data_IF_372213968653
#
_entry.id   IF_372213968653
#
_cell.length_a   1.000
_cell.length_b   1.000
_cell.length_c   1.000
_cell.angle_alpha   90.00
_cell.angle_beta   90.00
_cell.angle_gamma   90.00
#
_symmetry.space_group_name_H-M   'P 1'
#
loop_
_entity.id
_entity.type
_entity.pdbx_description
1 polymer ?
#
# COMPACT_ATOMS: atom_id res chain seq x y z
N UNK A 1 -15.03 -0.86 -63.22
CA UNK A 1 -14.07 -2.09 -63.63
C UNK A 1 -13.01 -1.10 -62.65
N UNK A 2 -12.53 -2.17 -61.52
CA UNK A 2 -11.52 -1.95 -60.44
C UNK A 2 -10.09 -1.35 -61.21
N UNK A 3 -10.02 -0.20 -60.01
CA UNK A 3 -8.23 0.54 -59.79
C UNK A 3 -7.53 -0.47 -59.79
N UNK A 4 -6.59 -1.04 -60.49
CA UNK A 4 -5.86 -2.12 -59.65
C UNK A 4 -4.77 -1.30 -58.65
N UNK A 5 -4.13 -1.78 -58.02
CA UNK A 5 -3.23 -0.50 -57.48
C UNK A 5 -2.08 -1.29 -57.47
N UNK A 6 -1.16 0.06 -58.21
CA UNK A 6 -0.16 -0.37 -58.38
C UNK A 6 0.93 -1.10 -57.33
N UNK A 7 1.69 -1.69 -58.00
CA UNK A 7 2.63 -2.67 -57.45
C UNK A 7 4.17 -1.63 -57.03
N UNK A 8 4.07 -1.79 -55.81
CA UNK A 8 5.15 -0.74 -55.54
C UNK A 8 6.79 -1.24 -55.64
N UNK A 9 7.21 -0.06 -56.22
CA UNK A 9 8.64 -0.17 -57.14
C UNK A 9 9.63 -0.65 -56.14
N UNK A 10 10.58 -1.36 -56.71
CA UNK A 10 11.89 -1.53 -55.62
C UNK A 10 12.51 -0.65 -54.36
N UNK A 11 12.21 0.46 -55.41
CA UNK A 11 12.79 2.05 -54.68
C UNK A 11 11.96 1.71 -52.69
N UNK A 12 10.31 2.02 -53.78
CA UNK A 12 9.70 2.37 -52.53
C UNK A 12 9.53 1.20 -51.56
N UNK A 13 9.69 -0.35 -51.80
CA UNK A 13 9.74 -1.26 -50.87
C UNK A 13 11.26 -1.39 -49.75
N UNK A 14 12.24 -0.55 -50.56
CA UNK A 14 13.57 -0.51 -49.89
C UNK A 14 13.27 0.44 -48.96
N UNK A 15 12.91 1.80 -49.35
CA UNK A 15 12.12 2.95 -48.19
C UNK A 15 11.30 2.54 -47.27
N UNK A 16 10.60 1.38 -47.23
CA UNK A 16 10.07 1.11 -46.51
C UNK A 16 9.94 0.24 -45.22
N UNK A 17 11.21 -0.64 -46.15
CA UNK A 17 11.83 -1.45 -44.85
C UNK A 17 12.93 -0.32 -44.37
N UNK A 18 13.41 0.46 -44.88
CA UNK A 18 14.51 1.32 -44.07
C UNK A 18 13.80 2.37 -42.96
N UNK A 19 12.70 2.29 -43.07
CA UNK A 19 11.55 2.96 -42.31
C UNK A 19 11.32 2.05 -41.14
N UNK A 20 10.64 1.15 -41.47
CA UNK A 20 10.67 -0.19 -40.61
C UNK A 20 11.11 -0.52 -39.88
N UNK A 21 12.53 -0.97 -40.30
CA UNK A 21 13.95 -0.92 -39.59
C UNK A 21 14.30 -0.17 -38.68
N UNK A 22 14.47 1.12 -38.89
CA UNK A 22 14.49 2.34 -37.77
C UNK A 22 13.69 2.45 -36.85
N UNK A 23 12.22 2.47 -36.88
CA UNK A 23 11.42 2.11 -36.17
C UNK A 23 11.15 0.92 -35.26
N UNK A 24 11.66 -0.12 -35.57
CA UNK A 24 11.63 -1.09 -34.80
C UNK A 24 12.86 -1.32 -33.91
N UNK A 25 14.74 -0.55 -34.80
CA UNK A 25 15.47 -0.66 -33.73
C UNK A 25 15.11 0.65 -32.95
N UNK A 26 14.09 1.54 -32.50
CA UNK A 26 14.36 2.62 -31.87
C UNK A 26 13.22 2.01 -30.64
N UNK A 27 12.01 1.62 -31.16
CA UNK A 27 11.16 1.03 -29.88
C UNK A 27 12.15 -0.06 -29.62
N UNK A 28 13.01 -1.15 -29.60
CA UNK A 28 13.73 -2.03 -29.27
C UNK A 28 14.60 -1.66 -28.31
N UNK A 29 14.74 -0.11 -28.50
CA UNK A 29 15.75 0.85 -27.27
C UNK A 29 15.13 1.02 -26.60
N UNK A 30 13.96 2.07 -27.20
CA UNK A 30 13.36 1.92 -26.02
C UNK A 30 12.41 1.47 -24.67
N UNK A 31 12.17 -0.17 -25.24
CA UNK A 31 11.76 -1.04 -24.69
C UNK A 31 12.94 -1.72 -23.41
N UNK A 32 13.99 -1.44 -24.25
CA UNK A 32 15.44 -1.53 -22.98
C UNK A 32 15.77 -1.23 -22.20
N UNK A 33 15.19 0.07 -22.89
CA UNK A 33 15.69 1.66 -21.74
C UNK A 33 14.64 1.13 -20.38
N UNK A 34 13.40 1.40 -21.37
CA UNK A 34 12.11 1.39 -20.24
C UNK A 34 12.45 -0.05 -18.83
N UNK A 35 12.73 -1.07 -19.88
CA UNK A 35 12.91 -2.08 -18.94
C UNK A 35 14.23 -2.06 -17.68
N UNK A 36 15.10 -1.26 -18.15
CA UNK A 36 16.19 -1.02 -17.15
C UNK A 36 15.82 -0.22 -16.28
N UNK A 37 15.22 1.32 -16.53
CA UNK A 37 14.75 1.56 -15.61
C UNK A 37 13.59 1.36 -14.62
N UNK A 38 12.50 0.39 -15.50
CA UNK A 38 11.71 -0.38 -14.49
C UNK A 38 12.51 -1.36 -13.26
N UNK A 39 13.73 -1.87 -14.32
CA UNK A 39 14.43 -2.69 -13.55
C UNK A 39 15.66 -2.42 -12.07
N UNK A 40 15.69 -1.14 -12.55
CA UNK A 40 16.14 -0.41 -11.37
C UNK A 40 15.59 0.22 -9.95
N UNK A 41 14.09 0.72 -10.82
CA UNK A 41 13.04 1.15 -10.01
C UNK A 41 13.08 -0.02 -8.33
N UNK A 42 13.09 -1.82 -9.34
CA UNK A 42 12.29 -2.92 -8.83
C UNK A 42 13.74 -3.16 -8.09
N UNK A 43 14.73 -3.39 -8.04
CA UNK A 43 15.69 -3.72 -7.43
C UNK A 43 17.00 -2.75 -6.69
N UNK A 44 16.98 -1.78 -7.44
CA UNK A 44 17.49 -0.52 -6.31
C UNK A 44 16.96 -0.08 -5.19
N UNK A 45 15.36 -0.39 -5.40
CA UNK A 45 14.89 0.42 -4.08
C UNK A 45 14.75 -0.43 -2.94
N UNK A 46 15.20 -1.88 -3.04
CA UNK A 46 15.48 -2.24 -2.16
C UNK A 46 16.60 -2.53 -1.76
N UNK A 47 17.66 -1.82 -2.44
CA UNK A 47 19.03 -1.50 -1.66
C UNK A 47 19.13 -0.50 -1.52
N UNK A 48 18.41 0.65 -1.22
CA UNK A 48 18.28 1.75 -0.62
C UNK A 48 17.87 1.14 0.85
N UNK A 49 18.37 1.14 1.50
CA UNK A 49 18.56 0.61 3.24
C UNK A 49 18.08 1.74 3.51
N UNK A 50 16.86 1.84 4.25
CA UNK A 50 16.66 2.40 5.76
C UNK A 50 17.79 3.05 6.33
N UNK A 51 18.77 4.40 5.42
CA UNK A 51 19.72 4.29 5.69
C UNK A 51 19.54 5.90 6.71
N UNK A 52 19.80 4.69 8.30
CA UNK A 52 19.68 5.22 9.63
C UNK A 52 20.07 6.80 10.31
N UNK A 53 20.62 7.07 8.92
CA UNK A 53 21.49 8.45 8.96
C UNK A 53 20.69 9.87 8.10
N UNK A 54 19.62 9.36 7.14
CA UNK A 54 19.00 10.65 7.08
C UNK A 54 18.00 11.02 8.22
N UNK A 55 17.59 12.30 8.65
CA UNK A 55 17.06 12.52 9.59
C UNK A 55 15.56 12.60 9.26
N UNK A 56 15.46 13.11 8.02
CA UNK A 56 13.75 12.53 7.74
C UNK A 56 13.52 11.70 7.46
N UNK A 57 14.11 10.42 7.42
CA UNK A 57 13.25 8.91 7.24
C UNK A 57 13.25 8.37 8.29
N UNK A 58 14.31 9.26 9.79
CA UNK A 58 13.89 8.60 11.04
C UNK A 58 13.07 9.54 11.51
N UNK A 59 12.47 10.16 11.37
CA UNK A 59 11.70 11.39 11.67
C UNK A 59 10.13 10.62 11.11
N UNK A 60 9.70 10.17 9.76
CA UNK A 60 9.02 9.61 9.16
C UNK A 60 8.72 7.79 9.40
N UNK A 61 9.73 7.41 9.48
CA UNK A 61 9.51 5.47 9.99
C UNK A 61 9.62 5.66 11.49
N UNK A 62 10.30 6.58 12.06
CA UNK A 62 10.14 6.31 13.99
C UNK A 62 8.85 6.57 14.07
N UNK A 63 7.70 7.11 13.81
CA UNK A 63 6.44 7.91 13.90
C UNK A 63 5.78 6.42 13.29
N UNK A 64 5.96 5.77 11.64
CA UNK A 64 4.95 4.81 11.58
C UNK A 64 5.00 3.80 12.53
N UNK A 65 6.45 3.21 12.87
CA UNK A 65 6.51 2.21 14.03
C UNK A 65 6.27 2.79 15.49
N UNK A 66 6.00 3.93 16.09
CA UNK A 66 5.13 4.44 17.34
C UNK A 66 3.75 4.01 17.15
N UNK A 67 3.27 4.64 16.02
CA UNK A 67 2.09 4.31 15.41
C UNK A 67 1.58 2.80 15.21
N UNK A 68 2.55 1.96 14.85
CA UNK A 68 2.00 0.45 14.80
C UNK A 68 2.25 0.05 16.22
N UNK A 69 3.25 0.21 16.85
CA UNK A 69 2.89 -0.35 18.29
C UNK A 69 1.70 -0.01 19.41
N UNK A 70 1.25 1.39 18.89
CA UNK A 70 -0.47 1.75 19.40
C UNK A 70 -1.16 1.04 18.81
N UNK A 71 -1.62 0.61 17.72
CA UNK A 71 -2.38 -0.22 16.91
C UNK A 71 -2.27 -1.70 17.96
N UNK A 72 -1.16 -2.03 18.07
CA UNK A 72 -0.66 -3.39 19.23
C UNK A 72 -1.24 -3.18 20.37
N UNK A 73 -0.87 -2.50 21.13
CA UNK A 73 -1.39 -1.51 22.67
C UNK A 73 -3.17 -1.45 22.41
N UNK A 74 -3.34 -1.16 21.44
CA UNK A 74 -4.62 -1.16 21.22
C UNK A 74 -5.56 -2.33 21.05
N UNK A 75 -4.97 -3.42 20.58
CA UNK A 75 -5.44 -4.31 20.39
C UNK A 75 -5.72 -6.04 21.27
N UNK A 76 -4.22 -5.53 22.35
CA UNK A 76 -4.25 -5.95 23.70
C UNK A 76 -5.07 -5.35 24.45
N UNK A 77 -6.01 -3.86 24.57
CA UNK A 77 -6.71 -3.34 25.61
C UNK A 77 -8.35 -4.13 25.03
N UNK A 78 -8.38 -4.11 23.56
CA UNK A 78 -9.90 -4.93 22.87
C UNK A 78 -10.23 -6.14 23.44
N UNK A 79 -8.70 -6.98 23.17
CA UNK A 79 -9.03 -7.75 23.23
C UNK A 79 -9.58 -8.28 25.37
N UNK A 80 -8.74 -7.15 25.97
CA UNK A 80 -9.74 -7.65 27.66
C UNK A 80 -11.12 -7.46 27.62
N UNK A 81 -12.02 -6.63 26.51
CA UNK A 81 -13.08 -6.16 26.60
C UNK A 81 -14.04 -7.48 26.10
N UNK A 82 -14.98 -7.10 26.31
CA UNK A 82 -16.37 -8.45 25.83
C UNK A 82 -16.35 -8.10 24.54
N UNK A 83 -16.53 -9.11 23.49
CA UNK A 83 -16.39 -9.14 21.77
C UNK A 83 -17.08 -7.52 21.31
N UNK A 84 -18.65 -7.18 22.14
CA UNK A 84 -19.61 -5.80 21.83
C UNK A 84 -18.80 -4.99 22.06
N UNK A 85 -17.97 -4.53 23.01
CA UNK A 85 -17.20 -3.74 23.36
C UNK A 85 -15.99 -3.58 22.55
N UNK A 86 -15.52 -4.64 21.89
CA UNK A 86 -13.90 -4.19 21.93
C UNK A 86 -13.35 -3.59 20.62
N UNK A 87 -14.86 -3.25 19.62
CA UNK A 87 -14.14 -2.22 18.84
C UNK A 87 -14.26 -0.74 19.32
N UNK A 88 -14.92 -0.03 20.28
CA UNK A 88 -15.07 0.92 21.00
C UNK A 88 -13.80 0.67 22.34
N UNK A 89 -13.37 0.10 22.86
CA UNK A 89 -12.22 -0.26 23.41
C UNK A 89 -10.69 0.34 22.82
N UNK A 90 -11.14 -0.50 21.46
CA UNK A 90 -10.10 -0.19 20.35
C UNK A 90 -9.83 1.12 19.93
N UNK A 91 -11.05 2.06 19.67
CA UNK A 91 -10.75 3.37 19.47
C UNK A 91 -10.60 4.27 20.20
N UNK A 92 -11.08 3.61 21.46
CA UNK A 92 -11.01 4.62 22.81
C UNK A 92 -8.98 4.85 23.31
N UNK A 93 -8.25 3.30 22.92
CA UNK A 93 -6.87 2.99 22.84
C UNK A 93 -5.96 3.83 22.09
N UNK A 94 -6.25 3.14 20.65
CA UNK A 94 -5.87 4.52 19.54
C UNK A 94 -5.72 5.64 20.18
N UNK A 95 -7.03 6.13 20.81
CA UNK A 95 -6.53 7.86 20.69
C UNK A 95 -6.18 8.81 19.57
N UNK A 96 -6.29 9.81 19.52
CA UNK A 96 -6.32 11.14 18.52
C UNK A 96 -4.24 10.92 17.58
N UNK A 97 -3.86 9.82 17.69
CA UNK A 97 -2.96 8.95 16.82
C UNK A 97 -3.16 8.94 15.06
N UNK A 98 -4.64 8.90 15.08
CA UNK A 98 -4.83 8.75 13.56
C UNK A 98 -5.99 9.63 12.89
N UNK A 99 -5.96 11.05 13.52
CA UNK A 99 -6.54 12.58 13.62
C UNK A 99 -6.30 12.57 12.25
N UNK A 100 -7.30 13.55 11.81
CA UNK A 100 -6.58 14.09 10.07
C UNK A 100 -5.66 15.28 10.46
N UNK A 101 -5.40 16.03 11.16
CA UNK A 101 -4.41 16.65 11.85
C UNK A 101 -3.25 16.12 11.39
N UNK A 102 -2.75 15.21 12.61
CA UNK A 102 -1.15 14.82 13.19
C UNK A 102 -1.28 13.69 11.50
N UNK A 103 -2.22 13.13 11.15
CA UNK A 103 -1.57 12.10 10.02
C UNK A 103 -1.60 12.78 8.72
N UNK A 104 -2.17 14.35 8.64
CA UNK A 104 -1.41 15.30 7.35
C UNK A 104 -0.28 15.61 7.55
N UNK A 105 0.17 15.93 8.81
CA UNK A 105 1.91 15.87 8.68
C UNK A 105 2.89 14.86 8.69
N UNK A 106 1.86 13.55 8.89
CA UNK A 106 2.52 12.55 8.74
C UNK A 106 3.29 12.35 7.56
N UNK A 107 1.87 12.26 6.45
CA UNK A 107 1.70 12.22 5.09
C UNK A 107 2.99 13.18 4.38
N UNK A 108 2.59 14.63 4.70
CA UNK A 108 3.94 15.39 4.32
C UNK A 108 5.46 15.64 4.53
N UNK A 109 5.50 14.65 5.76
CA UNK A 109 6.93 14.32 6.16
C UNK A 109 7.27 12.87 5.50
N UNK A 110 6.35 11.81 5.18
CA UNK A 110 6.72 10.46 4.62
C UNK A 110 6.92 11.07 3.19
N UNK A 111 5.92 11.96 2.50
CA UNK A 111 6.23 12.18 1.16
C UNK A 111 7.63 12.54 0.31
N UNK A 112 8.31 13.21 1.60
CA UNK A 112 9.89 13.07 1.32
C UNK A 112 10.62 12.22 1.23
N UNK A 113 10.69 11.03 2.10
CA UNK A 113 11.52 9.56 2.01
C UNK A 113 11.10 8.75 1.16
N UNK A 114 12.12 8.56 0.76
CA UNK A 114 12.14 7.04 -0.39
C UNK A 114 11.48 6.10 0.54
N UNK A 115 9.83 5.42 0.04
CA UNK A 115 9.30 4.44 0.36
C UNK A 115 8.49 4.85 1.86
N UNK A 116 8.57 6.02 2.00
CA UNK A 116 7.77 6.65 3.45
C UNK A 116 6.56 6.23 3.40
N UNK A 117 5.65 6.63 1.99
CA UNK A 117 4.26 6.91 1.45
C UNK A 117 4.03 5.09 1.71
N UNK A 118 4.48 4.43 1.42
CA UNK A 118 4.53 2.93 1.26
C UNK A 118 4.22 2.64 2.37
N UNK A 119 5.34 2.80 3.89
CA UNK A 119 5.10 2.76 4.34
C UNK A 119 3.72 2.90 5.62
N UNK A 120 3.98 4.34 5.38
CA UNK A 120 2.66 5.27 5.73
C UNK A 120 1.12 4.23 5.52
N UNK A 121 0.99 3.96 3.92
CA UNK A 121 -0.61 3.55 3.57
C UNK A 121 -0.43 1.98 3.92
N UNK A 122 0.68 0.90 4.07
CA UNK A 122 0.67 -0.23 4.82
C UNK A 122 0.22 0.05 6.37
N UNK A 123 0.30 0.98 7.28
CA UNK A 123 0.01 1.29 8.37
C UNK A 123 -1.43 1.35 8.30
N UNK A 124 -1.81 2.36 7.36
CA UNK A 124 -3.65 2.74 7.60
C UNK A 124 -3.74 1.59 7.35
N UNK A 125 -3.44 0.44 5.99
CA UNK A 125 -4.11 -0.39 5.73
C UNK A 125 -4.19 -1.37 6.83
N UNK A 126 -3.04 -1.81 7.69
CA UNK A 126 -3.27 -2.54 8.73
C UNK A 126 -4.58 -1.48 9.93
N UNK A 127 -4.17 -0.87 10.54
CA UNK A 127 -5.37 0.38 11.18
C UNK A 127 -6.83 -0.24 10.95
N UNK A 128 -6.87 0.18 9.41
CA UNK A 128 -8.27 -0.24 8.90
C UNK A 128 -8.50 -1.66 9.20
N UNK A 129 -7.85 -2.65 8.96
CA UNK A 129 -7.93 -4.30 8.81
C UNK A 129 -8.25 -4.74 10.28
N UNK A 130 -7.38 -4.06 11.14
CA UNK A 130 -7.96 -4.66 12.45
C UNK A 130 -9.13 -3.82 13.10
N UNK A 131 -9.41 -2.92 12.54
CA UNK A 131 -11.19 -2.40 12.75
C UNK A 131 -12.19 -3.02 12.25
N UNK A 132 -12.25 -3.27 10.88
CA UNK A 132 -12.77 -4.04 10.46
C UNK A 132 -12.99 -5.53 10.84
N UNK A 133 -11.78 -6.63 11.31
CA UNK A 133 -12.09 -7.42 12.09
C UNK A 133 -12.15 -7.46 13.55
N UNK A 134 -12.29 -6.51 14.58
CA UNK A 134 -12.70 -6.03 15.36
C UNK A 134 -14.21 -6.07 15.44
N UNK A 135 -15.08 -5.25 14.98
CA UNK A 135 -16.20 -5.43 14.42
C UNK A 135 -16.99 -6.63 13.81
N UNK A 136 -16.31 -7.65 13.26
CA UNK A 136 -16.62 -8.50 12.80
C UNK A 136 -16.82 -9.76 13.95
N UNK A 137 -15.42 -9.48 14.49
CA UNK A 137 -15.57 -10.49 15.91
C UNK A 137 -16.79 -9.78 16.70
N UNK A 138 -17.23 -8.67 16.74
CA UNK A 138 -18.05 -8.04 17.77
C UNK A 138 -19.38 -8.95 17.48
N UNK A 139 -19.67 -8.90 16.14
CA UNK A 139 -21.18 -9.29 15.69
C UNK A 139 -21.56 -10.88 15.32
N UNK A 140 -19.63 -11.17 14.99
CA UNK A 140 -20.19 -13.01 15.29
C UNK A 140 -20.40 -13.53 17.21
N UNK A 141 -19.87 -12.93 17.81
CA UNK A 141 -19.53 -13.63 19.05
C UNK A 141 -20.52 -13.11 20.01
N UNK A 142 -20.90 -11.91 20.15
CA UNK A 142 -21.73 -11.68 20.69
C UNK A 142 -23.04 -12.46 20.95
N UNK A 143 -23.85 -12.67 19.73
CA UNK A 143 -25.03 -13.86 20.03
C UNK A 143 -25.01 -14.70 21.06
N UNK A 144 -23.29 -15.63 20.16
CA UNK A 144 -23.43 -17.01 21.18
C UNK A 144 -22.51 -16.80 22.64
N UNK A 145 -22.64 -15.82 22.83
CA UNK A 145 -22.21 -15.28 24.04
C UNK A 145 -23.19 -14.84 24.99
N UNK A 146 -24.32 -14.38 24.27
CA UNK A 146 -25.75 -14.05 25.17
C UNK A 146 -26.39 -15.42 25.09
N UNK A 147 -26.41 -16.08 24.01
CA UNK A 147 -27.14 -17.95 24.23
C UNK A 147 -26.52 -18.07 25.11
N UNK A 148 -24.56 -18.08 25.36
CA UNK A 148 -24.24 -19.39 26.78
C UNK A 148 -24.31 -18.48 27.61
N UNK A 149 -24.54 -17.51 28.08
CA UNK A 149 -24.82 -16.88 29.26
C UNK A 149 -26.38 -17.05 29.74
N UNK A 150 -27.34 -16.53 28.79
CA UNK A 150 -28.72 -17.56 29.02
C UNK A 150 -28.58 -19.15 29.51
N UNK A 151 -27.74 -20.12 29.01
CA UNK A 151 -27.72 -21.48 29.20
C UNK A 151 -27.07 -21.66 30.28
N UNK A 152 -26.26 -21.22 31.10
CA UNK A 152 -25.47 -21.19 32.34
C UNK A 152 -26.31 -20.39 33.89
N UNK A 153 -26.22 -20.94 34.63
CA UNK A 153 -26.88 -20.32 36.06
C UNK A 153 -25.81 -19.41 36.31
N UNK A 154 -26.29 -18.58 37.12
CA UNK A 154 -25.65 -17.16 37.64
C UNK A 154 -24.78 -17.67 38.68
N UNK A 155 -23.78 -17.01 38.09
CA UNK A 155 -22.46 -17.16 39.33
C UNK A 155 -22.68 -17.12 40.68
#
# INVERSE_FOLDING_TARGET
>A
MERTPNAPTKAERRATQTVVALFLAVSAVFVVESTWELAKGAFLLDLQSVDGTNPEARACFGEVRRLEGRIDQALVEASKAAPAEAPRAYASSIGDGFDPTPMAALEASCAKVPRGLVALSSLLRLHRAEETTLAGRATELAPIRADLARALPPP
#
